data_IF_287590244501
#
_entry.id   IF_287590244501
#
_cell.length_a   1.000
_cell.length_b   1.000
_cell.length_c   1.000
_cell.angle_alpha   90.00
_cell.angle_beta   90.00
_cell.angle_gamma   90.00
#
_symmetry.space_group_name_H-M   'P 1'
#
loop_
_entity.id
_entity.type
_entity.pdbx_description
1 polymer ?
#
# COMPACT_ATOMS: atom_id res chain seq x y z
N UNK A 1 -10.71 -26.12 -23.32
CA UNK A 1 -10.25 -26.46 -21.79
C UNK A 1 -9.56 -25.05 -21.30
N UNK A 2 -9.74 -24.85 -20.35
CA UNK A 2 -8.89 -23.48 -19.88
C UNK A 2 -7.66 -23.89 -19.47
N UNK A 3 -6.50 -22.61 -20.26
CA UNK A 3 -5.41 -22.86 -20.41
C UNK A 3 -4.37 -22.85 -19.05
N UNK A 4 -5.42 -22.50 -17.77
CA UNK A 4 -4.74 -22.03 -16.69
C UNK A 4 -6.07 -22.97 -15.52
N UNK A 5 -4.96 -23.18 -14.36
CA UNK A 5 -5.92 -23.88 -12.98
C UNK A 5 -5.67 -22.84 -11.91
N UNK A 6 -6.47 -22.78 -11.84
CA UNK A 6 -6.83 -21.56 -9.93
C UNK A 6 -7.16 -22.65 -9.12
N UNK A 7 -5.95 -22.57 -7.83
CA UNK A 7 -6.52 -22.85 -6.50
C UNK A 7 -6.29 -22.05 -5.23
N UNK A 8 -6.68 -22.49 -4.37
CA UNK A 8 -6.86 -21.68 -3.19
C UNK A 8 -5.50 -22.02 -2.33
N UNK A 9 -4.78 -20.82 -1.77
CA UNK A 9 -3.75 -20.86 -1.12
C UNK A 9 -3.90 -21.94 -0.02
N UNK A 10 -2.83 -23.07 0.31
CA UNK A 10 -2.28 -23.38 2.12
C UNK A 10 -1.41 -23.01 2.29
N UNK A 11 -1.40 -23.52 3.52
CA UNK A 11 0.00 -23.03 4.13
C UNK A 11 0.82 -23.60 3.59
N UNK A 12 1.22 -24.96 3.33
CA UNK A 12 1.77 -25.56 2.55
C UNK A 12 3.16 -24.99 1.43
N UNK A 13 1.81 -24.00 0.83
CA UNK A 13 2.34 -23.48 -0.31
C UNK A 13 3.34 -21.89 0.04
N UNK A 14 3.12 -21.45 0.91
CA UNK A 14 4.02 -20.25 1.77
C UNK A 14 5.52 -20.10 1.15
N UNK A 15 6.21 -21.18 0.42
CA UNK A 15 7.62 -20.80 0.06
C UNK A 15 7.39 -20.92 -1.15
N UNK A 16 6.62 -21.27 -2.41
CA UNK A 16 6.31 -20.78 -3.35
C UNK A 16 5.59 -19.55 -3.75
N UNK A 17 4.30 -19.54 -2.50
CA UNK A 17 4.13 -18.00 -2.75
C UNK A 17 5.23 -16.48 -2.60
N UNK A 18 5.97 -16.80 -1.70
CA UNK A 18 6.60 -15.53 -1.00
C UNK A 18 7.92 -15.85 -2.48
N UNK A 19 8.28 -16.75 -2.44
CA UNK A 19 8.96 -16.65 -4.04
C UNK A 19 8.34 -15.96 -5.46
N UNK A 20 7.16 -16.45 -5.22
CA UNK A 20 6.21 -15.88 -6.35
C UNK A 20 6.42 -14.09 -6.17
N UNK A 21 5.68 -13.83 -5.33
CA UNK A 21 6.06 -12.15 -4.93
C UNK A 21 7.34 -11.58 -4.99
N UNK A 22 8.23 -12.06 -4.66
CA UNK A 22 9.57 -11.59 -5.29
C UNK A 22 10.12 -11.04 -5.99
N UNK A 23 9.59 -12.09 -7.58
CA UNK A 23 9.98 -12.24 -9.31
C UNK A 23 8.40 -11.45 -9.31
N UNK A 24 7.29 -10.82 -9.07
CA UNK A 24 6.45 -10.71 -10.03
C UNK A 24 6.76 -9.32 -10.28
N UNK A 25 5.78 -8.92 -11.07
CA UNK A 25 6.09 -7.00 -11.92
C UNK A 25 4.98 -6.12 -10.92
N UNK A 26 4.00 -6.52 -10.27
CA UNK A 26 3.46 -5.94 -9.73
C UNK A 26 3.25 -6.00 -8.12
N UNK A 27 3.93 -6.67 -7.50
CA UNK A 27 4.29 -6.98 -5.79
C UNK A 27 5.30 -6.01 -5.28
N UNK A 28 4.76 -5.93 -3.65
CA UNK A 28 5.47 -5.71 -2.67
C UNK A 28 5.54 -6.93 -1.75
N UNK A 29 6.50 -6.57 -0.90
CA UNK A 29 6.10 -6.88 0.44
C UNK A 29 5.24 -7.21 1.69
N UNK A 30 4.03 -6.60 1.19
CA UNK A 30 2.59 -6.09 1.98
C UNK A 30 1.90 -7.80 1.21
N UNK A 31 2.22 -8.15 0.28
CA UNK A 31 2.24 -9.97 -0.36
C UNK A 31 2.95 -10.93 0.00
N UNK A 32 3.92 -10.78 0.91
CA UNK A 32 4.18 -11.75 1.30
C UNK A 32 3.57 -12.18 2.36
N UNK A 33 3.92 -13.86 2.72
CA UNK A 33 2.38 -14.53 3.47
C UNK A 33 3.32 -13.80 5.03
N UNK A 34 4.16 -14.01 5.30
CA UNK A 34 4.61 -13.20 6.81
C UNK A 34 4.39 -11.92 7.10
N UNK A 35 3.92 -11.25 5.96
CA UNK A 35 3.13 -9.89 6.40
C UNK A 35 1.50 -9.83 6.24
N UNK A 36 1.47 -11.04 5.79
CA UNK A 36 -0.45 -10.93 5.76
C UNK A 36 -0.82 -11.84 6.90
N UNK A 37 -0.06 -12.33 7.50
CA UNK A 37 -0.35 -13.74 8.27
C UNK A 37 -0.58 -12.89 9.99
N UNK A 38 0.33 -12.33 10.34
CA UNK A 38 -0.02 -11.14 11.45
C UNK A 38 -1.31 -11.17 11.96
N UNK A 39 -1.89 -11.03 11.18
CA UNK A 39 -3.24 -10.28 11.23
C UNK A 39 -4.30 -11.88 10.66
N UNK A 40 -3.92 -13.10 11.08
CA UNK A 40 -4.36 -14.08 10.11
C UNK A 40 -6.31 -14.24 11.08
N UNK A 41 -6.06 -13.92 11.99
CA UNK A 41 -7.47 -14.19 13.24
C UNK A 41 -8.17 -13.03 12.52
N UNK A 42 -8.43 -12.18 11.69
CA UNK A 42 -9.30 -11.18 11.28
C UNK A 42 -9.57 -11.56 10.00
N UNK A 43 -9.26 -12.37 9.25
CA UNK A 43 -9.60 -12.74 7.87
C UNK A 43 -9.82 -13.92 7.35
N UNK A 44 -10.65 -14.26 7.31
CA UNK A 44 -11.03 -15.51 6.80
C UNK A 44 -10.33 -15.85 5.11
N UNK A 45 -8.74 -15.86 5.15
CA UNK A 45 -8.08 -16.34 3.99
C UNK A 45 -8.80 -16.90 2.74
N UNK A 46 -9.02 -16.30 2.07
CA UNK A 46 -9.17 -17.45 0.30
C UNK A 46 -8.13 -16.40 -0.59
N UNK A 47 -7.21 -16.62 -0.41
CA UNK A 47 -5.80 -16.57 -1.58
C UNK A 47 -6.06 -17.22 -2.52
N UNK A 48 -5.70 -16.58 -3.56
CA UNK A 48 -5.69 -17.97 -4.88
C UNK A 48 -4.73 -17.93 -5.27
N UNK A 49 -4.46 -19.00 -6.30
CA UNK A 49 -2.86 -19.32 -6.98
C UNK A 49 -3.14 -19.84 -8.39
N UNK A 50 -2.74 -19.43 -9.44
CA UNK A 50 -2.92 -19.66 -10.78
C UNK A 50 -1.87 -20.24 -11.49
N UNK A 51 -2.36 -21.62 -11.90
CA UNK A 51 -1.26 -21.95 -12.69
C UNK A 51 -1.27 -22.55 -14.14
N UNK A 52 -0.35 -21.82 -15.16
CA UNK A 52 -0.60 -22.29 -16.62
C UNK A 52 -0.38 -24.19 -16.81
N UNK A 53 -0.50 -24.21 -18.00
CA UNK A 53 -0.57 -25.95 -18.51
C UNK A 53 0.22 -26.49 -18.17
N UNK A 54 1.59 -26.02 -17.49
CA UNK A 54 2.96 -26.14 -17.28
C UNK A 54 2.95 -26.13 -16.31
N UNK A 55 2.07 -26.32 -15.18
CA UNK A 55 2.00 -26.64 -13.77
C UNK A 55 3.36 -25.16 -13.36
N UNK A 56 3.21 -24.04 -13.83
CA UNK A 56 4.04 -23.17 -13.14
C UNK A 56 2.99 -22.15 -12.92
N UNK A 57 3.50 -21.27 -11.61
CA UNK A 57 2.81 -20.54 -10.94
C UNK A 57 2.78 -19.28 -11.85
N UNK A 58 1.48 -18.19 -12.12
CA UNK A 58 1.64 -17.35 -13.11
C UNK A 58 1.34 -15.84 -12.41
N UNK A 59 0.04 -16.22 -11.75
CA UNK A 59 -0.33 -15.18 -11.11
C UNK A 59 -1.06 -15.36 -9.27
N UNK A 60 -0.78 -14.82 -8.40
CA UNK A 60 -2.23 -14.75 -7.22
C UNK A 60 -2.51 -13.73 -7.45
N UNK A 61 -3.47 -13.81 -6.34
CA UNK A 61 -4.38 -13.44 -5.73
C UNK A 61 -4.84 -13.08 -4.65
N UNK A 62 -3.91 -12.59 -3.53
CA UNK A 62 -4.33 -11.77 -2.44
C UNK A 62 -5.73 -11.41 -1.57
N UNK A 63 -6.42 -12.56 -0.84
CA UNK A 63 -7.43 -12.23 -0.52
C UNK A 63 -8.27 -12.77 0.62
N UNK A 64 -9.37 -12.42 0.89
CA UNK A 64 -10.15 -12.77 2.20
C UNK A 64 -11.38 -12.74 1.79
N UNK A 65 -12.15 -13.82 2.12
CA UNK A 65 -13.40 -14.16 2.04
C UNK A 65 -14.73 -13.51 2.94
N UNK A 66 -15.60 -12.63 3.07
CA UNK A 66 -16.30 -12.07 3.31
C UNK A 66 -17.91 -12.50 2.80
N UNK A 67 -18.68 -13.29 3.08
CA UNK A 67 -20.32 -14.40 2.79
C UNK A 67 -20.01 -14.33 1.36
N UNK A 68 -20.67 -13.99 0.42
CA UNK A 68 -20.18 -14.46 -0.80
C UNK A 68 -19.74 -13.53 -1.97
N UNK A 69 -18.86 -12.23 -0.97
CA UNK A 69 -17.98 -11.44 -1.80
C UNK A 69 -16.46 -12.28 -1.36
N UNK A 70 -15.57 -12.04 -2.33
CA UNK A 70 -14.16 -12.10 -2.53
C UNK A 70 -13.39 -10.92 -2.35
N UNK A 71 -12.81 -10.60 -1.57
CA UNK A 71 -11.65 -8.84 -1.18
C UNK A 71 -10.46 -9.36 -1.67
N UNK A 72 -9.92 -8.71 -2.08
CA UNK A 72 -8.20 -8.14 -2.49
C UNK A 72 -7.68 -7.83 -1.46
N UNK A 73 -8.64 -8.28 0.00
CA UNK A 73 -7.90 -8.14 1.36
C UNK A 73 -7.35 -6.39 2.02
N UNK A 74 -8.64 -6.54 2.22
CA UNK A 74 -9.25 -5.31 3.52
C UNK A 74 -8.08 -4.49 3.98
N UNK A 75 -7.53 -5.75 4.62
CA UNK A 75 -6.33 -5.43 6.09
C UNK A 75 -4.86 -5.15 4.75
N UNK A 76 -4.52 -4.51 3.76
CA UNK A 76 -3.45 -4.65 3.09
C UNK A 76 -3.89 -3.05 2.78
N UNK A 77 -2.97 -2.95 2.34
CA UNK A 77 -3.17 -0.86 1.73
C UNK A 77 -3.33 -0.50 0.55
N UNK A 78 -2.98 -2.16 -0.54
CA UNK A 78 -3.33 -1.82 -1.94
C UNK A 78 -3.32 -3.62 -1.85
N UNK A 79 -4.00 -4.15 -3.11
CA UNK A 79 -4.14 -5.75 -2.90
C UNK A 79 -4.07 -5.46 -4.95
N UNK A 80 -5.02 -6.53 -5.62
CA UNK A 80 -5.57 -6.85 -7.01
C UNK A 80 -4.71 -8.20 -6.51
N UNK A 81 -4.88 -8.50 -8.69
CA UNK A 81 -3.97 -9.69 -8.66
C UNK A 81 -2.36 -9.54 -9.22
N UNK A 82 -1.89 -10.14 -8.88
CA UNK A 82 0.02 -9.99 -8.93
C UNK A 82 -0.07 -10.97 -10.06
N UNK A 83 0.91 -10.34 -10.62
CA UNK A 83 1.11 -11.57 -11.68
C UNK A 83 3.02 -11.00 -12.30
N UNK A 84 2.98 -12.74 -12.64
CA UNK A 84 4.32 -13.38 -13.15
C UNK A 84 5.05 -11.55 -14.20
N UNK A 85 6.37 -11.47 -14.60
CA UNK A 85 6.52 -10.88 -15.35
C UNK A 85 6.68 -10.56 -16.49
N UNK A 86 6.45 -12.52 -16.76
CA UNK A 86 6.54 -13.18 -18.27
C UNK A 86 4.73 -13.03 -18.93
N UNK A 87 4.06 -12.51 -17.70
CA UNK A 87 2.51 -12.44 -18.10
C UNK A 87 2.24 -11.57 -19.19
N UNK A 88 1.55 -11.49 -20.11
CA UNK A 88 1.01 -10.53 -21.39
C UNK A 88 -0.73 -10.50 -21.03
N UNK A 89 -0.80 -9.33 -22.26
CA UNK A 89 -2.22 -9.05 -21.93
C UNK A 89 -3.41 -10.16 -22.11
N UNK A 90 -3.40 -10.55 -22.92
CA UNK A 90 -4.06 -11.83 -24.02
C UNK A 90 -4.34 -12.96 -22.48
N UNK A 91 -2.55 -13.52 -21.80
CA UNK A 91 -3.10 -14.55 -20.97
C UNK A 91 -3.80 -13.72 -19.09
N UNK A 92 -3.92 -12.79 -19.16
CA UNK A 92 -4.40 -11.93 -17.84
C UNK A 92 -5.95 -11.67 -18.00
N UNK A 93 -6.15 -11.54 -19.27
CA UNK A 93 -8.00 -11.74 -19.60
C UNK A 93 -8.03 -13.32 -19.76
N UNK A 94 -7.13 -14.34 -20.23
CA UNK A 94 -7.84 -15.56 -19.55
C UNK A 94 -7.91 -15.99 -18.58
N UNK A 95 -6.64 -15.48 -17.38
CA UNK A 95 -6.76 -15.86 -16.05
C UNK A 95 -7.86 -15.18 -15.19
N UNK A 96 -7.89 -14.09 -15.32
CA UNK A 96 -9.07 -13.19 -15.12
C UNK A 96 -10.48 -13.66 -15.26
N UNK A 97 -10.65 -14.45 -16.78
CA UNK A 97 -12.07 -15.33 -17.04
C UNK A 97 -11.90 -16.92 -15.90
N UNK A 98 -10.57 -17.40 -16.14
CA UNK A 98 -11.01 -18.36 -15.00
C UNK A 98 -10.89 -18.55 -13.82
N UNK A 99 -10.61 -17.22 -13.18
CA UNK A 99 -10.54 -16.92 -11.91
C UNK A 99 -12.40 -16.45 -11.51
N UNK A 100 -13.03 -15.51 -12.15
CA UNK A 100 -14.15 -15.59 -11.85
C UNK A 100 -15.41 -16.83 -12.44
N UNK A 101 -14.98 -17.59 -13.71
CA UNK A 101 -15.50 -19.29 -13.47
C UNK A 101 -15.23 -20.05 -12.26
N UNK A 102 -14.02 -19.82 -11.67
CA UNK A 102 -13.98 -20.64 -10.39
C UNK A 102 -14.43 -20.07 -9.37
N UNK A 103 -14.94 -18.61 -9.22
CA UNK A 103 -15.08 -18.09 -7.79
C UNK A 103 -17.49 -18.08 -8.46
N UNK A 104 -17.47 -18.40 -9.47
CA UNK A 104 -18.80 -18.57 -9.71
C UNK A 104 -19.42 -19.61 -9.36
N UNK A 105 -18.27 -21.08 -9.63
CA UNK A 105 -18.68 -22.60 -9.29
C UNK A 105 -18.40 -22.50 -7.97
N UNK A 106 -18.10 -21.61 -7.21
CA UNK A 106 -17.85 -21.35 -5.43
C UNK A 106 -19.10 -20.60 -5.00
N UNK A 107 -19.69 -20.24 -5.38
CA UNK A 107 -20.84 -19.21 -5.33
C UNK A 107 -20.20 -18.14 -4.88
N UNK A 108 -19.71 -17.58 -4.69
CA UNK A 108 -19.48 -16.01 -5.10
C UNK A 108 -19.99 -15.00 -6.03
N UNK A 109 -20.28 -13.95 -5.56
CA UNK A 109 -21.41 -13.19 -6.39
C UNK A 109 -20.30 -11.91 -6.49
N UNK A 110 -19.50 -11.40 -6.39
CA UNK A 110 -18.96 -10.21 -6.32
C UNK A 110 -17.15 -10.56 -6.29
N UNK A 111 -15.92 -9.67 -6.57
CA UNK A 111 -14.68 -9.82 -6.50
C UNK A 111 -14.14 -8.06 -6.43
N UNK A 112 -14.19 -7.78 -5.19
CA UNK A 112 -13.66 -6.79 -4.49
C UNK A 112 -12.51 -6.30 -5.11
N UNK A 113 -12.19 -5.45 -5.65
CA UNK A 113 -10.54 -5.41 -6.02
C UNK A 113 -10.03 -3.54 -5.67
N UNK A 114 -9.23 -3.64 -5.25
CA UNK A 114 -8.43 -2.64 -4.20
C UNK A 114 -7.09 -2.40 -5.11
N UNK A 115 -6.74 -1.91 -6.29
CA UNK A 115 -5.48 -1.86 -7.39
C UNK A 115 -4.66 -1.01 -6.57
N UNK A 116 -3.32 -1.73 -6.73
CA UNK A 116 -2.18 -1.22 -6.62
C UNK A 116 -1.45 -0.55 -6.92
N UNK A 117 -1.44 1.14 -7.16
CA UNK A 117 -1.01 1.83 -6.98
C UNK A 117 -0.09 1.42 -8.56
N UNK A 118 0.17 1.91 -9.76
CA UNK A 118 1.23 2.32 -10.55
C UNK A 118 2.75 2.34 -10.78
N UNK A 119 2.77 3.29 -9.61
CA UNK A 119 3.85 3.62 -8.98
C UNK A 119 4.96 2.44 -8.49
N UNK A 120 4.26 1.15 -8.09
CA UNK A 120 4.57 0.45 -7.18
C UNK A 120 5.56 -0.88 -8.09
N UNK A 121 4.47 -0.32 -9.15
CA UNK A 121 4.64 -2.14 -10.28
C UNK A 121 6.58 -1.27 -10.78
N UNK A 122 6.98 -2.68 -10.51
CA UNK A 122 8.51 -2.79 -11.01
C UNK A 122 8.44 -2.66 -12.42
N UNK A 123 6.96 -3.16 -13.55
CA UNK A 123 7.41 -2.77 -14.82
C UNK A 123 5.43 -2.26 -14.55
N UNK A 124 5.33 -1.58 -15.98
CA UNK A 124 3.82 -1.28 -16.65
C UNK A 124 2.69 -2.61 -16.66
N UNK A 125 1.92 -1.95 -15.69
CA UNK A 125 0.45 -3.22 -15.22
C UNK A 125 -0.39 -2.56 -15.19
N UNK A 126 -1.23 -1.80 -15.91
CA UNK A 126 -2.46 -1.57 -15.98
C UNK A 126 -3.16 -2.64 -16.55
N UNK A 127 -3.49 -3.48 -16.60
CA UNK A 127 -4.10 -4.98 -17.30
C UNK A 127 -5.21 -5.01 -16.82
N UNK A 128 -5.22 -4.50 -15.42
CA UNK A 128 -6.08 -4.67 -14.77
C UNK A 128 -7.52 -3.78 -14.54
N UNK A 129 -6.96 -2.34 -14.84
CA UNK A 129 -7.53 -2.04 -15.23
C UNK A 129 -8.29 -1.54 -16.85
N UNK A 130 -7.81 -2.10 -17.56
CA UNK A 130 -8.22 -2.44 -19.31
C UNK A 130 -9.09 -3.65 -18.81
N UNK A 131 -9.22 -4.78 -17.82
CA UNK A 131 -9.76 -5.86 -17.85
C UNK A 131 -11.14 -5.13 -16.85
N UNK A 132 -10.87 -4.66 -16.09
CA UNK A 132 -12.07 -4.22 -15.16
C UNK A 132 -13.21 -3.02 -15.94
N UNK A 133 -12.30 -2.21 -17.01
CA UNK A 133 -13.48 -2.09 -18.05
C UNK A 133 -14.12 -3.04 -18.94
N UNK A 134 -13.73 -3.99 -19.52
CA UNK A 134 -13.99 -5.02 -20.36
C UNK A 134 -15.24 -5.59 -19.49
N UNK A 135 -15.30 -5.76 -18.28
CA UNK A 135 -15.74 -6.50 -17.16
C UNK A 135 -16.79 -5.43 -17.19
N UNK A 136 -17.19 -3.98 -17.39
CA UNK A 136 -18.45 -3.23 -17.13
C UNK A 136 -18.12 -3.64 -15.36
N UNK A 137 -17.11 -3.51 -14.75
CA UNK A 137 -16.51 -3.29 -13.58
C UNK A 137 -17.01 -1.90 -12.94
N UNK A 138 -17.56 -1.97 -11.68
CA UNK A 138 -17.94 -0.36 -10.69
C UNK A 138 -17.05 -0.10 -10.31
N UNK A 139 -16.34 1.18 -10.87
CA UNK A 139 -15.60 2.26 -10.11
C UNK A 139 -16.30 2.46 -8.78
N UNK A 140 -16.66 1.60 -7.52
CA UNK A 140 -16.93 2.10 -6.03
C UNK A 140 -16.26 3.00 -5.33
N UNK A 141 -14.92 3.48 -5.43
CA UNK A 141 -14.33 4.15 -4.63
C UNK A 141 -12.41 4.69 -5.71
N UNK A 142 -12.43 5.59 -5.43
CA UNK A 142 -10.96 6.40 -6.20
C UNK A 142 -10.56 7.35 -4.50
N UNK A 143 -9.33 6.71 -4.34
CA UNK A 143 -8.31 8.00 -3.42
C UNK A 143 -7.58 8.53 -4.08
N UNK A 144 -7.51 9.81 -3.69
CA UNK A 144 -6.10 10.94 -4.34
C UNK A 144 -5.04 10.71 -3.40
N UNK A 145 -3.68 9.89 -3.75
CA UNK A 145 -2.57 9.61 -3.26
C UNK A 145 -2.40 11.41 -3.73
N UNK A 146 -0.92 11.54 -2.59
CA UNK A 146 0.12 12.49 -2.97
C UNK A 146 1.46 12.12 -3.10
N UNK A 147 1.95 12.01 -4.40
CA UNK A 147 2.97 11.67 -4.49
C UNK A 147 4.18 12.67 -5.64
N UNK A 148 5.48 12.45 -4.37
CA UNK A 148 6.71 13.37 -4.77
C UNK A 148 7.11 11.94 -5.43
N UNK A 149 8.18 12.74 -7.10
CA UNK A 149 8.33 11.78 -7.74
C UNK A 149 9.81 12.60 -7.66
N UNK A 150 11.01 11.60 -6.92
CA UNK A 150 12.38 12.37 -6.09
C UNK A 150 13.07 12.63 -7.29
N UNK A 151 12.83 11.80 -8.70
CA UNK A 151 14.00 12.39 -9.81
C UNK A 151 13.59 13.57 -10.33
N UNK A 152 12.15 14.18 -10.31
CA UNK A 152 11.86 14.75 -11.03
C UNK A 152 10.99 16.38 -9.85
N UNK A 153 11.47 16.46 -9.40
CA UNK A 153 11.53 17.84 -8.61
C UNK A 153 10.86 18.86 -8.61
N UNK A 154 9.64 19.14 -8.14
CA UNK A 154 9.18 20.08 -8.27
C UNK A 154 9.47 20.71 -6.55
N UNK A 155 9.63 22.34 -7.13
CA UNK A 155 10.29 22.76 -5.76
C UNK A 155 9.54 23.18 -4.59
N UNK A 156 9.88 22.79 -3.45
CA UNK A 156 9.19 22.78 -1.93
C UNK A 156 8.82 24.56 -2.15
N UNK A 157 7.28 24.56 -1.23
CA UNK A 157 6.87 25.72 -0.84
C UNK A 157 7.69 26.54 -0.26
N UNK A 158 7.28 27.81 0.17
CA UNK A 158 7.89 28.59 1.18
C UNK A 158 7.29 28.55 2.32
N UNK A 159 5.99 28.35 2.44
CA UNK A 159 5.56 27.81 3.99
C UNK A 159 6.83 26.58 4.57
N UNK A 160 6.65 25.42 3.69
CA UNK A 160 7.69 24.53 3.89
C UNK A 160 9.26 24.59 4.30
N UNK A 161 9.58 25.55 3.51
CA UNK A 161 11.36 25.64 3.78
C UNK A 161 11.58 26.62 4.84
N UNK A 162 9.78 27.70 5.16
CA UNK A 162 10.06 28.11 6.98
C UNK A 162 10.32 27.03 7.55
N UNK A 163 9.35 26.22 7.65
CA UNK A 163 9.01 24.95 8.57
C UNK A 163 10.24 24.29 8.77
N UNK A 164 11.48 24.29 7.63
CA UNK A 164 12.70 23.44 7.51
C UNK A 164 13.42 23.71 8.55
N UNK A 165 13.69 25.24 7.99
CA UNK A 165 14.60 26.16 9.03
C UNK A 165 14.33 26.31 9.93
N UNK A 166 13.29 26.57 10.64
CA UNK A 166 12.81 26.60 12.27
C UNK A 166 13.52 25.33 12.69
N UNK A 167 13.04 24.17 11.80
CA UNK A 167 13.62 22.98 12.49
C UNK A 167 15.25 22.89 12.80
N UNK A 168 16.11 23.53 11.52
CA UNK A 168 17.64 23.50 12.42
C UNK A 168 17.99 24.42 13.26
N UNK A 169 17.22 25.96 13.19
CA UNK A 169 17.19 26.17 14.02
C UNK A 169 16.85 26.31 15.19
N UNK A 170 16.08 25.21 15.58
CA UNK A 170 16.12 24.76 16.97
C UNK A 170 16.92 23.17 17.34
N UNK A 171 17.73 23.28 16.17
CA UNK A 171 19.12 22.10 16.27
C UNK A 171 18.09 20.83 16.91
N UNK A 172 16.94 20.58 15.67
CA UNK A 172 16.45 18.85 15.79
C UNK A 172 17.44 18.24 15.02
N UNK A 173 17.18 16.58 15.57
CA UNK A 173 18.27 16.03 15.35
C UNK A 173 17.30 14.67 15.26
N UNK A 174 17.67 14.21 13.86
CA UNK A 174 16.90 13.15 13.25
C UNK A 174 17.62 11.38 13.69
N UNK A 175 17.00 10.66 14.07
CA UNK A 175 17.25 9.15 14.29
C UNK A 175 16.53 8.41 13.39
N UNK A 176 17.47 7.39 12.92
CA UNK A 176 16.80 5.67 12.61
C UNK A 176 16.69 5.10 13.81
N UNK A 177 15.54 4.28 13.91
CA UNK A 177 15.69 3.94 15.38
C UNK A 177 14.88 2.04 15.07
N UNK A 178 15.28 0.72 15.63
CA UNK A 178 14.91 -0.01 15.31
C UNK A 178 13.31 -0.19 17.14
N UNK A 179 13.74 0.31 17.54
CA UNK A 179 12.48 0.39 18.74
C UNK A 179 11.36 1.78 18.54
N UNK A 180 10.10 1.10 18.58
CA UNK A 180 9.06 1.99 17.96
C UNK A 180 8.17 2.19 19.26
N UNK A 181 8.69 1.81 20.60
CA UNK A 181 8.18 2.49 21.96
C UNK A 181 7.73 3.61 21.94
N UNK A 182 8.84 4.53 22.04
CA UNK A 182 8.51 6.31 22.24
C UNK A 182 8.05 6.75 21.26
N UNK A 183 8.12 6.71 19.92
CA UNK A 183 7.12 6.79 19.09
C UNK A 183 5.16 6.28 19.51
N UNK A 184 5.30 5.35 19.24
CA UNK A 184 4.17 4.63 19.59
C UNK A 184 2.91 5.31 21.29
N UNK A 185 3.70 5.14 21.72
CA UNK A 185 3.13 5.39 23.04
C UNK A 185 3.32 7.06 23.38
N UNK A 186 3.97 7.81 23.26
CA UNK A 186 4.10 9.00 23.05
C UNK A 186 3.87 10.23 22.31
N UNK A 187 3.28 9.99 21.26
CA UNK A 187 3.24 10.89 20.02
C UNK A 187 1.52 9.82 19.41
N UNK A 188 2.12 8.77 18.56
CA UNK A 188 0.80 7.67 17.56
C UNK A 188 -0.34 7.65 18.90
N UNK A 189 0.03 6.73 19.49
CA UNK A 189 -1.83 5.99 20.30
C UNK A 189 -2.44 7.73 21.21
N UNK A 190 -1.46 8.19 21.67
CA UNK A 190 -2.29 9.59 22.57
C UNK A 190 -2.88 10.63 21.08
N UNK A 191 -2.53 10.79 19.66
CA UNK A 191 -2.99 11.43 19.05
C UNK A 191 -4.41 10.70 18.45
N UNK A 192 -4.06 9.73 17.85
CA UNK A 192 -5.09 9.15 17.32
C UNK A 192 -6.39 8.98 18.51
N UNK A 193 -5.86 8.60 19.42
CA UNK A 193 -7.02 8.43 20.51
C UNK A 193 -7.57 9.88 20.66
N UNK A 194 -6.83 11.15 20.75
CA UNK A 194 -7.61 12.75 20.99
C UNK A 194 -8.38 12.60 19.89
N UNK A 195 -7.63 12.53 18.48
CA UNK A 195 -8.34 13.57 17.37
C UNK A 195 -9.64 12.63 16.61
N UNK A 196 -9.15 11.27 16.96
CA UNK A 196 -9.97 10.46 16.14
C UNK A 196 -11.12 9.16 16.91
N UNK A 197 -10.62 9.12 18.10
CA UNK A 197 -11.31 8.19 18.97
C UNK A 197 -11.09 6.98 19.01
N UNK A 198 -9.46 6.33 18.31
CA UNK A 198 -9.10 5.29 17.33
C UNK A 198 -7.47 4.88 17.86
N UNK A 199 -7.26 3.34 17.33
CA UNK A 199 -5.75 3.25 17.72
C UNK A 199 -5.54 3.03 16.52
N UNK A 200 -4.04 2.60 16.36
CA UNK A 200 -3.23 2.30 15.09
C UNK A 200 -3.85 1.24 14.54
N UNK A 201 -3.59 0.65 13.46
CA UNK A 201 -3.99 -0.58 12.81
C UNK A 201 -3.11 -1.52 13.33
N UNK A 202 -2.07 -1.25 13.60
CA UNK A 202 -0.76 -2.27 14.31
C UNK A 202 -0.98 -1.74 15.52
N UNK A 203 -0.42 -2.80 15.85
CA UNK A 203 -0.26 -2.74 17.72
C UNK A 203 1.12 -2.69 17.79
N UNK A 204 1.80 -1.88 18.73
CA UNK A 204 3.55 -1.86 19.03
C UNK A 204 3.87 -3.43 19.26
N UNK A 205 3.36 -4.48 19.59
CA UNK A 205 3.80 -5.92 19.20
C UNK A 205 3.66 -6.39 17.96
N UNK A 206 2.54 -5.71 17.03
CA UNK A 206 2.85 -6.22 15.90
C UNK A 206 3.71 -5.44 14.32
N UNK A 207 3.67 -3.98 15.04
CA UNK A 207 4.95 -3.44 14.00
C UNK A 207 6.01 -4.13 14.70
N UNK A 208 6.53 -4.56 16.04
CA UNK A 208 7.83 -4.44 16.50
C UNK A 208 8.02 -6.37 15.80
N UNK A 209 7.16 -7.43 15.32
CA UNK A 209 6.63 -8.28 14.83
C UNK A 209 7.32 -8.72 13.67
N UNK A 210 6.42 -7.29 12.79
CA UNK A 210 6.57 -6.79 11.52
C UNK A 210 8.21 -6.38 10.83
N UNK A 211 8.77 -5.60 11.95
CA UNK A 211 9.75 -5.49 11.62
C UNK A 211 11.00 -6.36 11.61
N UNK A 212 10.59 -6.98 12.67
CA UNK A 212 11.80 -8.50 12.53
C UNK A 212 11.98 -9.26 11.61
N UNK A 213 10.87 -9.51 10.59
CA UNK A 213 10.44 -9.94 9.39
C UNK A 213 11.01 -9.22 8.15
N UNK A 214 10.96 -7.80 7.99
CA UNK A 214 10.87 -6.99 7.06
C UNK A 214 12.17 -6.24 7.56
N UNK A 215 13.10 -6.03 8.36
CA UNK A 215 14.35 -5.53 8.81
C UNK A 215 14.37 -3.93 8.15
N UNK A 216 14.63 -4.38 6.44
CA UNK A 216 15.01 -3.34 5.64
C UNK A 216 13.75 -2.44 4.66
N UNK A 217 12.96 -2.78 4.92
CA UNK A 217 11.36 -2.82 4.32
C UNK A 217 10.54 -1.90 5.34
N UNK A 218 10.87 -2.02 6.77
CA UNK A 218 10.10 -1.48 7.58
C UNK A 218 10.75 -0.61 8.61
N UNK A 219 11.23 0.90 8.53
CA UNK A 219 11.68 1.54 8.93
C UNK A 219 11.33 2.31 10.08
N UNK A 220 11.69 3.44 11.41
CA UNK A 220 11.34 3.92 12.32
C UNK A 220 12.07 5.01 12.38
N UNK A 221 11.86 6.56 11.94
CA UNK A 221 12.91 7.86 12.04
C UNK A 221 11.86 8.28 13.21
N UNK A 222 12.05 8.92 14.40
CA UNK A 222 12.40 10.25 15.10
C UNK A 222 12.95 11.53 15.09
N UNK A 223 12.43 12.53 15.29
CA UNK A 223 13.33 13.94 15.78
C UNK A 223 12.55 14.24 16.87
N UNK A 224 13.98 14.81 16.94
CA UNK A 224 14.71 15.11 18.65
C UNK A 224 14.71 16.88 18.85
N UNK A 225 14.55 17.40 19.63
CA UNK A 225 15.05 18.21 20.26
C UNK A 225 15.41 18.36 21.93
N UNK A 226 17.10 17.83 21.50
CA UNK A 226 17.81 17.14 22.93
C UNK A 226 17.19 15.64 22.63
N UNK A 227 16.55 15.67 24.33
CA UNK A 227 16.26 14.32 24.28
C UNK A 227 14.85 14.16 24.60
N UNK A 228 13.73 14.53 23.88
CA UNK A 228 12.38 14.86 23.58
C UNK A 228 12.48 14.43 22.04
N UNK A 229 11.16 13.75 22.20
CA UNK A 229 10.55 13.00 20.63
C UNK A 229 9.60 14.57 20.38
N UNK A 230 9.86 15.05 19.14
CA UNK A 230 9.09 16.15 18.51
C UNK A 230 8.41 15.33 17.98
N UNK A 231 8.49 14.47 16.87
CA UNK A 231 7.86 14.16 15.58
C UNK A 231 8.46 12.54 15.53
N UNK A 232 8.34 11.87 14.81
CA UNK A 232 8.09 10.61 14.02
C UNK A 232 7.56 10.14 12.55
N UNK A 233 7.67 9.08 12.20
CA UNK A 233 7.30 8.24 10.88
C UNK A 233 7.82 6.84 10.64
N UNK A 234 6.75 6.05 10.49
CA UNK A 234 7.17 4.62 10.51
C UNK A 234 6.81 4.69 8.87
N UNK A 235 7.71 4.29 8.47
CA UNK A 235 8.13 4.43 6.62
C UNK A 235 8.31 2.81 5.98
N UNK A 236 7.33 2.50 4.91
CA UNK A 236 7.15 0.97 4.53
C UNK A 236 8.39 1.61 3.33
N UNK A 237 9.29 0.57 3.26
CA UNK A 237 10.45 0.92 1.61
C UNK A 237 9.86 -0.83 0.96
N UNK A 238 9.76 0.43 -0.22
CA UNK A 238 9.44 -0.76 -1.40
C UNK A 238 10.04 -0.54 -2.61
N UNK A 239 10.48 -1.28 -3.47
CA UNK A 239 11.99 -1.22 -4.83
C UNK A 239 11.53 0.16 -5.01
N UNK A 240 10.50 0.90 -5.35
CA UNK A 240 10.28 1.92 -6.29
C UNK A 240 10.04 3.16 -5.91
N UNK A 241 8.88 2.77 -4.18
CA UNK A 241 8.50 4.29 -3.35
C UNK A 241 8.39 4.18 -1.93
N UNK A 242 8.88 4.98 -0.99
CA UNK A 242 8.72 4.97 0.57
C UNK A 242 7.65 6.17 0.87
N UNK A 243 6.98 4.44 1.33
CA UNK A 243 5.51 4.99 1.90
C UNK A 243 5.34 5.10 3.81
N UNK A 244 5.29 6.54 4.08
CA UNK A 244 5.08 6.81 5.74
C UNK A 244 3.61 6.65 6.14
N UNK A 245 3.94 4.89 6.61
CA UNK A 245 3.07 4.35 7.29
C UNK A 245 2.30 5.15 8.06
N UNK A 246 2.74 5.27 9.20
CA UNK A 246 2.46 6.65 10.14
C UNK A 246 3.00 7.12 10.77
N UNK A 247 2.53 8.87 10.56
CA UNK A 247 3.25 9.97 11.31
C UNK A 247 2.76 10.63 12.01
N UNK A 248 2.74 11.21 13.00
CA UNK A 248 2.57 12.46 14.30
C UNK A 248 3.77 13.04 14.94
N UNK A 249 2.89 14.13 15.21
CA UNK A 249 4.18 14.76 15.66
C UNK A 249 3.61 15.51 17.30
N UNK A 250 4.33 16.19 17.87
CA UNK A 250 3.77 16.58 19.43
C UNK A 250 3.08 17.65 19.09
N UNK A 251 2.03 17.78 19.87
CA UNK A 251 1.20 19.27 19.58
C UNK A 251 1.57 20.37 20.00
N UNK A 252 2.63 20.03 21.39
CA UNK A 252 2.71 21.33 21.79
C UNK A 252 4.47 21.75 21.73
N UNK A 253 4.72 20.93 20.56
CA UNK A 253 6.07 21.48 20.14
C UNK A 253 6.25 21.07 18.40
N UNK A 254 5.83 20.29 17.92
CA UNK A 254 5.76 19.84 16.24
C UNK A 254 5.74 21.42 15.63
N UNK A 255 5.06 22.39 16.00
CA UNK A 255 4.51 23.03 14.93
C UNK A 255 5.62 24.55 15.16
N UNK A 256 5.58 23.94 16.68
CA UNK A 256 6.83 25.62 17.41
C UNK A 256 7.92 25.30 16.76
N UNK A 257 8.39 24.25 16.65
CA UNK A 257 9.62 23.57 16.36
C UNK A 257 10.26 23.31 14.68
N UNK A 258 8.58 22.85 14.05
CA UNK A 258 9.15 22.31 12.78
C UNK A 258 9.24 21.06 12.76
N UNK A 259 9.33 20.59 13.53
CA UNK A 259 9.43 18.80 13.66
C UNK A 259 9.04 18.18 12.58
N UNK A 260 8.13 18.00 12.39
CA UNK A 260 7.52 17.00 11.03
C UNK A 260 7.83 17.49 9.62
N UNK A 261 8.21 19.02 9.44
CA UNK A 261 8.36 19.73 7.88
C UNK A 261 10.15 19.13 8.07
N UNK A 262 11.24 19.74 8.96
CA UNK A 262 12.44 18.96 9.35
C UNK A 262 12.58 17.54 8.86
N UNK A 263 11.62 16.58 9.18
CA UNK A 263 12.11 14.93 9.56
C UNK A 263 11.90 14.70 8.08
N UNK A 264 10.52 15.34 7.63
CA UNK A 264 10.33 15.09 6.05
C UNK A 264 11.21 15.45 4.66
N UNK A 265 12.01 16.71 5.02
CA UNK A 265 12.85 17.42 4.61
C UNK A 265 13.65 16.50 4.17
N UNK A 266 14.36 15.90 6.00
CA UNK A 266 15.54 15.06 6.29
C UNK A 266 15.41 13.33 4.74
N UNK A 267 14.12 12.97 5.72
CA UNK A 267 13.95 11.98 4.71
C UNK A 267 13.53 11.65 3.03
N UNK A 268 13.45 12.84 2.74
CA UNK A 268 13.22 13.34 0.97
C UNK A 268 15.01 13.71 0.39
N UNK A 269 15.34 14.43 1.27
CA UNK A 269 16.65 14.42 0.66
C UNK A 269 18.38 14.52 0.96
N UNK A 270 18.20 13.19 2.35
CA UNK A 270 19.39 13.06 2.39
C UNK A 270 19.22 11.05 2.75
N UNK A 271 17.97 10.44 2.88
CA UNK A 271 18.00 9.29 3.65
C UNK A 271 17.54 8.23 2.11
N UNK A 272 16.34 9.40 1.17
CA UNK A 272 15.80 8.43 0.32
C UNK A 272 16.14 9.17 -1.12
N UNK A 273 17.18 10.24 -1.43
CA UNK A 273 17.58 10.90 -2.51
C UNK A 273 17.76 10.15 -3.45
N UNK A 274 17.98 8.91 -3.88
CA UNK A 274 17.93 8.04 -4.87
C UNK A 274 17.14 6.90 -5.13
N UNK A 275 16.07 7.58 -4.41
CA UNK A 275 14.92 6.68 -4.52
C UNK A 275 13.68 7.29 -5.78
N UNK A 276 12.93 6.28 -6.06
CA UNK A 276 11.86 7.14 -7.22
C UNK A 276 10.59 8.05 -6.45
N UNK A 277 10.14 7.13 -5.74
CA UNK A 277 8.49 7.98 -5.46
C UNK A 277 8.93 8.43 -3.18
N UNK A 278 8.07 9.13 -3.61
CA UNK A 278 7.75 9.31 -1.81
C UNK A 278 6.51 9.47 -1.96
N UNK A 279 5.50 8.76 -1.50
CA UNK A 279 4.11 8.67 -1.85
C UNK A 279 3.51 9.02 -0.23
N UNK A 280 3.06 10.34 0.22
CA UNK A 280 3.01 10.74 1.41
C UNK A 280 1.34 9.69 1.90
N UNK A 281 0.39 9.05 1.07
CA UNK A 281 -0.74 8.22 1.21
C UNK A 281 -1.94 9.45 0.62
N UNK A 282 -3.12 8.69 1.16
CA UNK A 282 -4.24 10.01 1.02
C UNK A 282 -4.95 10.54 1.50
N UNK A 283 -5.61 11.81 1.46
CA UNK A 283 -5.75 12.72 2.21
C UNK A 283 -7.56 12.55 2.31
N UNK A 284 -7.95 11.58 1.76
CA UNK A 284 -9.27 11.69 1.53
C UNK A 284 -10.22 10.77 2.44
N UNK A 285 -11.23 11.25 2.95
CA UNK A 285 -12.06 10.68 3.62
C UNK A 285 -13.90 10.59 2.94
N UNK A 286 -14.86 9.68 3.65
CA UNK A 286 -15.97 9.11 3.17
C UNK A 286 -15.81 8.39 1.79
N UNK A 287 -15.40 7.72 1.97
CA UNK A 287 -14.98 6.33 0.43
C UNK A 287 -14.44 7.39 -0.42
N UNK A 288 -13.41 8.03 -0.33
CA UNK A 288 -12.88 8.59 -1.91
C UNK A 288 -13.87 9.82 -1.83
N UNK A 289 -14.64 10.43 -1.78
CA UNK A 289 -15.68 11.55 -2.02
C UNK A 289 -15.42 12.93 -1.30
N UNK A 290 -14.77 12.84 -0.15
CA UNK A 290 -13.96 14.34 0.50
C UNK A 290 -12.57 13.73 0.55
N UNK A 291 -11.90 15.02 0.59
CA UNK A 291 -11.07 15.69 0.62
C UNK A 291 -10.44 16.40 2.18
N UNK A 292 -9.41 16.11 2.90
CA UNK A 292 -8.96 16.94 3.77
C UNK A 292 -7.64 18.16 3.20
N UNK A 293 -8.49 19.27 2.46
CA UNK A 293 -7.59 20.21 2.32
C UNK A 293 -6.21 20.67 2.66
N UNK A 294 -6.46 20.55 4.01
CA UNK A 294 -5.36 21.31 4.66
C UNK A 294 -4.14 19.61 4.48
N UNK A 295 -4.69 19.06 4.83
CA UNK A 295 -3.56 17.92 4.75
C UNK A 295 -3.05 17.81 3.34
N UNK A 296 -4.08 17.91 2.66
CA UNK A 296 -3.61 17.48 1.06
C UNK A 296 -2.52 18.52 0.34
N UNK A 297 -2.79 19.97 1.10
CA UNK A 297 -1.96 20.90 0.87
C UNK A 297 -0.71 20.74 1.55
N UNK A 298 -0.83 20.00 3.21
CA UNK A 298 0.89 19.85 3.32
C UNK A 298 1.65 19.29 2.67
N UNK A 299 1.06 17.71 1.92
CA UNK A 299 1.70 17.06 1.10
C UNK A 299 2.42 17.21 -0.11
N UNK A 300 1.12 18.26 -0.70
CA UNK A 300 1.65 18.82 -2.15
C UNK A 300 2.43 20.13 -1.82
N UNK A 301 2.70 20.69 -0.31
CA UNK A 301 3.95 21.78 -0.31
C UNK A 301 5.18 21.69 -0.49
N UNK A 302 5.41 20.00 0.09
CA UNK A 302 6.85 19.51 -0.37
C UNK A 302 7.49 19.11 -2.08
N UNK A 303 5.88 19.24 -2.89
CA UNK A 303 6.39 19.22 -4.41
C UNK A 303 5.52 18.32 -4.72
N UNK A 304 4.62 17.34 -4.21
CA UNK A 304 3.86 16.03 -4.48
C UNK A 304 2.74 16.50 -5.41
N UNK A 305 2.29 15.89 -6.12
CA UNK A 305 1.50 16.04 -7.10
C UNK A 305 0.61 14.48 -6.85
N UNK A 306 -0.99 14.44 -7.32
CA UNK A 306 -2.06 13.48 -7.10
C UNK A 306 -1.62 12.46 -8.22
N UNK A 307 -1.62 10.98 -7.62
CA UNK A 307 -1.97 10.12 -8.39
C UNK A 307 -3.34 9.41 -7.95
N UNK A 308 -3.81 8.38 -8.27
CA UNK A 308 -5.20 7.85 -8.04
C UNK A 308 -4.64 6.22 -7.44
N UNK A 309 -5.56 6.02 -6.62
CA UNK A 309 -5.87 4.73 -6.22
C UNK A 309 -7.41 4.01 -6.75
N UNK A 310 -7.32 3.17 -7.72
CA UNK A 310 -8.73 2.82 -7.67
C UNK A 310 -9.36 1.04 -7.48
N UNK A 311 -10.91 1.83 -6.68
CA UNK A 311 -11.48 0.14 -6.08
C UNK A 311 -12.48 -0.27 -7.22
N UNK A 312 -12.60 -1.12 -7.46
CA UNK A 312 -13.50 -1.92 -8.20
C UNK A 312 -14.08 -3.19 -7.76
N UNK A 313 -15.64 -3.07 -8.35
CA UNK A 313 -16.29 -4.40 -7.64
C UNK A 313 -17.04 -4.87 -9.27
N UNK A 314 -16.55 -6.16 -8.91
CA UNK A 314 -17.01 -6.91 -10.17
C UNK A 314 -17.71 -7.92 -9.91
N UNK A 315 -18.86 -8.27 -10.93
CA UNK A 315 -20.08 -8.98 -10.26
C UNK A 315 -19.20 -10.31 -11.44
N UNK A 316 -19.20 -11.43 -10.57
CA UNK A 316 -18.69 -12.79 -10.87
C UNK A 316 -19.11 -13.49 -12.26
N UNK A 317 -20.38 -13.25 -12.54
CA UNK A 317 -21.33 -14.00 -13.83
C UNK A 317 -20.66 -12.86 -15.12
N UNK A 318 -20.22 -11.81 -15.10
CA UNK A 318 -19.39 -10.64 -16.08
C UNK A 318 -18.76 -11.71 -16.48
N UNK A 319 -17.87 -12.82 -16.27
CA UNK A 319 -16.82 -13.24 -16.70
C UNK A 319 -16.98 -13.65 -18.38
N UNK A 320 -18.34 -13.95 -18.74
CA UNK A 320 -18.59 -14.11 -19.90
C UNK A 320 -18.58 -13.11 -20.97
N UNK A 321 -18.47 -11.88 -20.80
CA UNK A 321 -18.01 -10.74 -21.47
C UNK A 321 -16.62 -11.01 -22.09
N UNK A 322 -16.23 -11.45 -21.52
CA UNK A 322 -14.40 -11.51 -21.79
C UNK A 322 -13.96 -13.18 -22.92
N UNK A 323 -15.02 -13.61 -23.40
CA UNK A 323 -15.28 -14.60 -24.03
C UNK A 323 -15.28 -13.98 -25.72
N UNK A 324 -15.08 -13.20 -26.18
CA UNK A 324 -15.44 -12.42 -27.25
C UNK A 324 -13.89 -11.23 -27.37
N UNK A 325 -13.20 -11.09 -26.69
CA UNK A 325 -12.39 -9.86 -26.39
C UNK A 325 -11.08 -10.49 -27.46
N UNK A 326 -10.44 -11.63 -27.94
CA UNK A 326 -9.29 -12.10 -28.10
C UNK A 326 -9.85 -12.10 -29.71
N UNK A 327 -9.61 -11.67 -30.75
CA UNK A 327 -9.64 -11.63 -31.77
C UNK A 327 -8.68 -12.09 -32.71
#
# INVERSE_FOLDING_TARGET
MSNFRVQRYHSSDSNHWNTFVANAKNATFLFHKDFMEYHKDRFDDYSLMIFNVNNKLVAILPAHKVDSVLYSHQGLTYGGLVLSSKVILSEVILITKCILEFLEKKEFSKLNLKIIPSIYNCFPSDEMEYICFLLEAKLSRRDALAVLDITNQIPISRVRKRGIEKGKANGLVVKEENDFTSFWNELLIPNLKERYNTKPVHSLFEITYLKSKFPNQIKQYNVYQDDKIVGGVTVFVTDNVIHPQYISGNKAFNNELGGLDFLYHYLISNVYKNEKYFDFGISNENQGKQVNESLHYWKESFGARTIVQNFYEIEVKNHSLLDTVLI
#
